data_IF_251571876386
#
_entry.id   IF_251571876386
#
_cell.length_a   1.000
_cell.length_b   1.000
_cell.length_c   1.000
_cell.angle_alpha   90.00
_cell.angle_beta   90.00
_cell.angle_gamma   90.00
#
_symmetry.space_group_name_H-M   'P 1'
#
loop_
_entity.id
_entity.type
_entity.pdbx_description
1 polymer ?
#
# COMPACT_ATOMS: atom_id res chain seq x y z
N UNK A 1 21.55 -1.41 3.00
CA UNK A 1 21.54 -1.77 1.11
C UNK A 1 20.90 -0.26 1.04
N UNK A 2 20.71 -0.29 -0.61
CA UNK A 2 19.88 0.84 -1.21
C UNK A 2 18.16 0.00 -1.97
N UNK A 3 17.18 0.26 -1.64
CA UNK A 3 16.25 -0.54 -2.10
C UNK A 3 15.70 0.47 -3.30
N UNK A 4 15.85 -0.18 -4.55
CA UNK A 4 15.48 0.76 -5.49
C UNK A 4 14.18 0.18 -6.43
N UNK A 5 13.45 0.25 -6.80
CA UNK A 5 12.12 -0.15 -7.57
C UNK A 5 11.19 0.97 -7.95
N UNK A 6 11.08 2.29 -6.62
CA UNK A 6 9.99 3.28 -7.70
C UNK A 6 10.77 3.78 -8.36
N UNK A 7 10.06 4.22 -9.64
CA UNK A 7 10.39 5.08 -10.86
C UNK A 7 10.12 6.87 -10.90
N UNK A 8 9.76 7.05 -9.67
CA UNK A 8 9.19 8.17 -9.20
C UNK A 8 9.20 8.64 -7.45
N UNK A 9 8.54 9.56 -7.57
CA UNK A 9 8.97 9.90 -5.80
C UNK A 9 8.05 9.08 -5.09
N UNK A 10 8.38 8.72 -3.83
CA UNK A 10 7.42 7.80 -3.09
C UNK A 10 6.92 9.16 -1.90
N UNK A 11 5.71 8.40 -2.09
CA UNK A 11 5.02 9.77 -1.54
C UNK A 11 4.40 9.26 -0.09
N UNK A 12 3.60 7.80 0.48
CA UNK A 12 3.57 7.42 1.61
C UNK A 12 4.22 6.00 1.72
N UNK A 13 4.34 5.80 3.32
CA UNK A 13 4.97 4.51 3.79
C UNK A 13 4.29 4.15 5.05
N UNK A 14 4.25 2.58 4.98
CA UNK A 14 4.00 2.14 5.98
C UNK A 14 4.63 1.33 6.83
N UNK A 15 4.58 0.42 7.88
CA UNK A 15 5.39 -0.76 8.05
C UNK A 15 4.71 -1.35 9.45
N UNK A 16 4.98 -2.94 9.20
CA UNK A 16 4.06 -3.79 10.25
C UNK A 16 5.25 -3.58 11.11
N UNK A 17 6.69 -3.41 11.40
CA UNK A 17 7.55 -3.18 11.96
C UNK A 17 8.48 -4.48 12.48
N UNK A 18 8.10 -5.51 12.32
CA UNK A 18 8.52 -6.59 12.08
C UNK A 18 9.13 -7.25 11.03
N UNK A 19 8.40 -7.29 9.62
CA UNK A 19 9.03 -8.26 8.59
C UNK A 19 8.77 -7.14 7.44
N UNK A 20 7.99 -6.18 6.78
CA UNK A 20 7.92 -5.87 5.95
C UNK A 20 7.47 -4.22 6.17
N UNK A 21 8.16 -3.75 5.13
CA UNK A 21 7.58 -2.25 4.40
C UNK A 21 6.73 -2.22 3.55
N UNK A 22 6.17 -1.02 3.44
CA UNK A 22 5.50 -0.64 2.53
C UNK A 22 5.08 0.46 1.34
N UNK A 23 5.70 0.68 0.40
CA UNK A 23 5.67 2.10 -0.35
C UNK A 23 4.55 2.41 -1.48
N UNK A 24 4.25 3.74 -1.41
CA UNK A 24 3.00 3.80 -2.51
C UNK A 24 3.60 5.31 -2.89
N UNK A 25 3.84 5.29 -4.19
CA UNK A 25 4.62 6.59 -4.95
C UNK A 25 3.52 6.90 -6.14
N UNK A 26 4.21 8.43 -7.07
CA UNK A 26 3.97 8.65 -8.00
C UNK A 26 3.98 7.79 -9.28
N UNK A 27 4.85 6.61 -9.09
CA UNK A 27 4.86 5.81 -10.41
C UNK A 27 3.39 4.56 -10.39
N UNK A 28 2.69 5.10 -9.09
CA UNK A 28 1.17 4.43 -8.87
C UNK A 28 1.27 2.91 -8.97
N UNK A 29 2.38 2.39 -8.11
CA UNK A 29 2.97 1.23 -7.75
C UNK A 29 2.56 1.11 -6.15
N UNK A 30 2.22 -0.16 -5.29
CA UNK A 30 2.37 -0.40 -4.24
C UNK A 30 3.89 -1.28 -3.90
N UNK A 31 4.53 -1.17 -3.02
CA UNK A 31 5.78 -1.77 -3.33
C UNK A 31 6.32 -3.02 -1.80
N UNK A 32 6.31 -3.70 -1.31
CA UNK A 32 6.54 -4.97 -0.49
C UNK A 32 7.57 -4.83 -0.76
N UNK A 33 8.76 -4.44 0.42
CA UNK A 33 10.28 -4.90 0.94
C UNK A 33 10.17 -5.69 2.14
N UNK A 34 11.39 -6.44 2.44
CA UNK A 34 11.40 -7.61 3.41
C UNK A 34 12.34 -6.42 3.98
N UNK A 35 12.22 -6.21 5.57
CA UNK A 35 13.34 -6.04 6.22
C UNK A 35 14.55 -6.76 6.09
N UNK A 36 14.29 -8.21 6.52
CA UNK A 36 15.57 -8.86 6.55
C UNK A 36 16.48 -8.85 5.62
N UNK A 37 16.14 -9.14 4.11
CA UNK A 37 16.44 -9.04 2.80
C UNK A 37 16.70 -7.75 2.22
N UNK A 38 16.59 -6.52 2.92
CA UNK A 38 16.12 -5.38 1.78
C UNK A 38 16.26 -5.53 0.78
N UNK A 39 15.68 -6.49 0.11
CA UNK A 39 14.86 -6.81 -1.29
C UNK A 39 13.19 -5.90 -1.17
N UNK A 40 12.88 -5.74 -2.53
CA UNK A 40 11.60 -5.74 -3.05
C UNK A 40 11.15 -7.10 -3.34
N UNK A 41 10.18 -7.73 -2.10
CA UNK A 41 9.61 -8.90 -2.51
C UNK A 41 8.23 -9.22 -3.51
N UNK A 42 7.60 -8.00 -3.57
CA UNK A 42 6.30 -7.29 -4.48
C UNK A 42 6.27 -6.30 -4.76
N UNK A 43 5.62 -6.14 -6.09
CA UNK A 43 5.09 -4.91 -6.56
C UNK A 43 4.07 -5.39 -7.31
N UNK A 44 2.50 -4.52 -6.47
CA UNK A 44 1.06 -4.45 -6.46
C UNK A 44 0.57 -3.21 -7.17
N UNK A 45 -0.08 -3.49 -8.39
CA UNK A 45 -0.51 -2.56 -9.45
C UNK A 45 -2.23 -2.86 -9.57
N UNK A 46 -2.37 -1.41 -10.20
CA UNK A 46 -4.15 -1.13 -10.02
C UNK A 46 -4.31 0.04 -10.17
N UNK A 47 -3.61 0.91 -9.09
CA UNK A 47 -4.07 2.11 -9.34
C UNK A 47 -3.47 2.95 -10.73
N UNK A 48 -4.41 3.91 -10.82
CA UNK A 48 -4.51 4.75 -12.29
C UNK A 48 -3.48 6.46 -12.22
N UNK A 49 -3.29 6.36 -10.84
CA UNK A 49 -2.64 7.66 -10.42
C UNK A 49 -1.45 7.34 -8.95
N UNK A 50 -0.88 8.39 -8.61
CA UNK A 50 -0.22 8.60 -7.46
C UNK A 50 -0.75 7.59 -6.74
N UNK A 51 -0.01 7.08 -5.68
CA UNK A 51 -0.43 6.33 -4.34
C UNK A 51 -0.22 7.69 -3.39
N UNK A 52 -1.41 8.07 -2.86
CA UNK A 52 -1.13 9.60 -1.94
C UNK A 52 -1.03 9.08 -0.43
N UNK A 53 -1.85 8.09 -0.01
CA UNK A 53 -1.72 7.69 1.62
C UNK A 53 -1.81 6.42 1.97
N UNK A 54 -1.51 6.11 2.66
CA UNK A 54 -1.47 4.27 3.07
C UNK A 54 -1.80 4.69 4.60
N UNK A 55 -2.43 2.96 4.97
CA UNK A 55 -2.17 2.70 6.26
C UNK A 55 -2.36 1.08 6.39
N UNK A 56 -1.96 0.22 7.49
CA UNK A 56 -2.14 -1.19 7.85
C UNK A 56 -4.03 -1.49 8.45
N UNK A 57 -3.96 -2.52 7.84
CA UNK A 57 -5.76 -2.91 8.41
C UNK A 57 -5.24 -3.82 9.78
N UNK A 58 -5.97 -3.72 10.79
CA UNK A 58 -6.53 -4.31 12.18
C UNK A 58 -5.85 -5.66 11.97
N UNK A 59 -6.73 -6.21 11.15
CA UNK A 59 -6.18 -7.43 10.68
C UNK A 59 -4.74 -7.94 10.42
N UNK A 60 -3.98 -8.78 10.63
CA UNK A 60 -2.57 -8.93 9.80
C UNK A 60 -2.65 -9.34 8.14
N UNK A 61 -2.10 -8.61 7.49
CA UNK A 61 -1.90 -8.90 6.29
C UNK A 61 -2.36 -8.47 5.40
N UNK A 62 -2.97 -6.98 6.02
CA UNK A 62 -4.00 -6.13 4.79
C UNK A 62 -3.38 -4.47 5.03
N UNK A 63 -3.19 -4.12 3.65
CA UNK A 63 -2.88 -2.67 3.43
C UNK A 63 -4.19 -1.86 2.68
N UNK A 64 -4.24 -0.90 3.34
CA UNK A 64 -4.89 0.18 2.29
C UNK A 64 -4.44 1.47 1.76
N UNK A 65 -5.01 1.72 0.82
CA UNK A 65 -4.09 2.64 -0.28
C UNK A 65 -5.02 3.44 -1.11
N UNK A 66 -4.75 4.97 -0.57
CA UNK A 66 -5.64 5.71 -1.47
C UNK A 66 -4.46 6.83 -2.89
N UNK A 67 -5.60 6.98 -3.64
CA UNK A 67 -5.06 7.77 -4.67
C UNK A 67 -5.33 8.85 -4.91
N UNK A 68 -4.95 9.69 -6.18
CA UNK A 68 -5.01 10.45 -7.07
C UNK A 68 -6.54 10.03 -7.94
N UNK A 69 -6.40 8.37 -8.34
CA UNK A 69 -7.40 8.27 -9.08
C UNK A 69 -8.90 7.77 -8.52
N UNK A 70 -8.94 8.69 -7.48
CA UNK A 70 -9.98 8.60 -6.44
C UNK A 70 -10.33 7.03 -6.18
N UNK A 71 -9.99 6.00 -6.28
CA UNK A 71 -10.45 5.09 -5.68
C UNK A 71 -9.02 5.16 -4.28
N UNK A 72 -10.10 4.05 -3.69
CA UNK A 72 -9.01 3.27 -2.69
C UNK A 72 -8.87 1.50 -2.60
N UNK A 73 -7.79 1.18 -2.13
CA UNK A 73 -8.02 -0.50 -2.89
C UNK A 73 -7.28 -0.91 -1.30
N UNK A 74 -7.79 -2.03 -0.93
CA UNK A 74 -7.49 -3.24 0.33
C UNK A 74 -6.68 -4.23 -0.56
N UNK A 75 -5.68 -4.50 0.07
CA UNK A 75 -4.75 -5.46 -0.38
C UNK A 75 -4.55 -6.49 0.42
N UNK A 76 -4.69 -7.73 0.50
CA UNK A 76 -4.49 -8.96 1.15
C UNK A 76 -2.82 -9.29 1.18
N UNK A 77 -1.52 -8.73 1.97
CA UNK A 77 -0.09 -8.85 1.92
C UNK A 77 0.11 -10.51 2.48
N UNK A 78 -0.88 -11.11 3.54
CA UNK A 78 -0.40 -12.57 3.71
C UNK A 78 0.28 -12.92 2.85
N UNK A 79 -0.11 -13.70 2.01
CA UNK A 79 0.14 -14.67 0.76
C UNK A 79 1.08 -13.72 -0.23
N UNK A 80 1.86 -14.82 -1.13
CA UNK A 80 2.85 -14.42 -2.13
C UNK A 80 3.60 -13.50 -2.13
N UNK A 81 4.62 -13.69 -3.23
CA UNK A 81 5.25 -12.28 -3.32
C UNK A 81 4.28 -11.19 -4.16
N UNK A 82 3.24 -11.63 -4.88
CA UNK A 82 1.83 -10.71 -4.88
C UNK A 82 0.44 -10.80 -4.17
N UNK A 83 0.80 -9.38 -3.63
CA UNK A 83 -0.57 -9.25 -2.89
C UNK A 83 -1.98 -9.27 -3.80
N UNK A 84 -3.15 -9.44 -3.62
CA UNK A 84 -3.99 -9.71 -4.34
C UNK A 84 -4.99 -8.61 -3.96
N UNK A 85 -5.52 -7.76 -4.82
CA UNK A 85 -6.30 -6.98 -4.05
C UNK A 85 -7.58 -7.34 -4.00
N UNK A 86 -7.97 -7.08 -3.16
CA UNK A 86 -9.18 -7.94 -2.78
C UNK A 86 -10.75 -6.96 -2.26
N UNK A 87 -10.71 -5.49 -2.58
CA UNK A 87 -11.62 -4.94 -2.76
C UNK A 87 -11.60 -3.76 -2.96
N UNK A 88 -12.11 -3.14 -3.88
CA UNK A 88 -12.45 -1.39 -4.35
C UNK A 88 -13.31 -0.70 -3.48
N UNK A 89 -12.49 0.38 -3.13
CA UNK A 89 -13.71 1.42 -2.03
C UNK A 89 -13.58 2.75 -3.09
N UNK A 90 -14.85 2.81 -3.93
CA UNK A 90 -14.80 4.01 -4.88
C UNK A 90 -15.87 4.48 -4.36
N UNK A 91 -16.16 5.47 -4.98
CA UNK A 91 -16.95 6.88 -4.51
C UNK A 91 -16.46 8.60 -4.36
N UNK A 92 -15.25 8.86 -4.15
CA UNK A 92 -14.90 9.46 -4.15
C UNK A 92 -14.72 10.58 -5.51
N UNK A 93 -14.84 11.86 -6.10
CA UNK A 93 -15.37 12.48 -6.67
C UNK A 93 -13.98 13.26 -7.26
N UNK A 94 -12.90 13.20 -5.90
CA UNK A 94 -11.65 13.82 -5.96
C UNK A 94 -10.75 12.77 -5.38
N UNK A 95 -9.21 13.05 -5.63
CA UNK A 95 -8.17 12.38 -4.74
C UNK A 95 -8.73 11.90 -3.79
N UNK A 96 -8.11 10.64 -2.68
CA UNK A 96 -8.42 10.17 -1.57
C UNK A 96 -6.85 10.54 -1.20
N UNK A 97 -6.90 11.43 0.00
CA UNK A 97 -6.13 12.14 0.44
C UNK A 97 -5.48 11.67 2.00
N UNK A 98 -6.33 11.10 2.26
CA UNK A 98 -6.04 10.28 3.93
C UNK A 98 -6.63 8.78 3.75
N UNK A 99 -6.47 7.97 4.56
CA UNK A 99 -6.83 6.37 5.19
C UNK A 99 -6.67 5.83 6.33
N UNK A 100 -7.59 5.50 7.34
CA UNK A 100 -7.04 5.14 8.46
C UNK A 100 -8.10 4.08 8.66
N UNK A 101 -7.60 3.20 9.64
CA UNK A 101 -8.03 2.08 10.01
C UNK A 101 -7.93 2.21 11.50
N UNK A 102 -9.45 1.66 12.22
CA UNK A 102 -9.88 1.45 13.32
C UNK A 102 -9.91 0.34 13.60
N UNK A 103 -9.54 -0.41 15.03
CA UNK A 103 -10.45 -1.76 15.75
C UNK A 103 -11.81 -0.88 16.11
N UNK A 104 -12.92 -1.84 16.22
CA UNK A 104 -14.17 -1.62 16.66
C UNK A 104 -13.38 -1.96 18.17
N UNK A 105 -13.93 -1.83 19.26
CA UNK A 105 -13.22 -2.13 20.83
C UNK A 105 -14.86 -2.77 21.05
N UNK A 106 -14.63 -4.17 21.66
CA UNK A 106 -15.53 -4.92 22.27
C UNK A 106 -16.07 -3.97 23.29
#
# INVERSE_FOLDING_TARGET
GQMRQHTSAVLCMVTDGLRYVYTGGGDYELCKWSVDSLQCEGVMRKHRSPILCMCLGCDDGYVITGSKDRDAYIWNTSNAPTAACTHTLSGHDAAVTCVCASREED
#
